data_IF_130644492377
#
_entry.id   IF_130644492377
#
_cell.length_a   1.000
_cell.length_b   1.000
_cell.length_c   1.000
_cell.angle_alpha   90.00
_cell.angle_beta   90.00
_cell.angle_gamma   90.00
#
_symmetry.space_group_name_H-M   'P 1'
#
loop_
_entity.id
_entity.type
_entity.pdbx_description
1 polymer ?
#
# COMPACT_ATOMS: atom_id res chain seq x y z
N UNK A 1 12.04 6.26 4.03
CA UNK A 1 10.55 6.84 4.97
C UNK A 1 9.64 5.61 4.95
N UNK A 2 8.68 5.25 4.04
CA UNK A 2 8.50 3.98 4.01
C UNK A 2 7.92 2.95 5.00
N UNK A 3 9.51 2.28 5.57
CA UNK A 3 9.85 1.71 6.22
C UNK A 3 10.15 2.14 7.60
N UNK A 4 10.27 3.51 7.71
CA UNK A 4 9.96 3.92 9.36
C UNK A 4 9.27 3.91 10.27
N UNK A 5 10.06 3.28 11.28
CA UNK A 5 8.93 2.84 12.83
C UNK A 5 8.43 4.04 13.60
N UNK A 6 9.39 5.65 13.56
CA UNK A 6 8.43 6.09 13.94
C UNK A 6 7.47 7.23 13.76
N UNK A 7 7.31 6.65 12.08
CA UNK A 7 5.67 6.74 11.35
C UNK A 7 4.78 6.42 11.01
N UNK A 8 5.14 4.68 10.98
CA UNK A 8 4.04 3.66 10.71
C UNK A 8 4.01 2.89 11.99
N UNK A 9 4.79 2.59 13.10
CA UNK A 9 4.61 1.76 13.94
C UNK A 9 6.03 1.13 14.37
N UNK A 10 6.06 -0.13 15.30
CA UNK A 10 7.48 -0.81 15.44
C UNK A 10 7.25 -1.75 14.42
N UNK A 11 6.34 -2.60 13.62
CA UNK A 11 5.85 -3.28 12.66
C UNK A 11 5.98 -2.78 11.49
N UNK A 12 6.82 -1.66 11.28
CA UNK A 12 6.74 -1.31 9.88
C UNK A 12 7.57 -1.50 8.64
N UNK A 13 7.86 -2.93 8.96
CA UNK A 13 8.22 -3.55 8.15
C UNK A 13 7.16 -4.77 6.99
N UNK A 14 6.26 -5.28 7.97
CA UNK A 14 5.12 -6.15 7.77
C UNK A 14 4.08 -5.62 7.08
N UNK A 15 3.53 -6.51 6.58
CA UNK A 15 2.00 -6.26 5.18
C UNK A 15 1.26 -6.32 6.09
N UNK A 16 0.73 -5.48 6.87
CA UNK A 16 -0.52 -5.48 7.84
C UNK A 16 -1.43 -4.46 7.09
N UNK A 17 -2.35 -4.94 6.35
CA UNK A 17 -3.35 -4.34 5.65
C UNK A 17 -4.54 -2.92 6.81
N UNK A 18 -4.53 -3.53 7.60
CA UNK A 18 -5.48 -3.31 8.98
C UNK A 18 -4.60 -1.99 9.68
N UNK A 19 -3.69 -1.69 9.24
CA UNK A 19 -2.76 -0.32 10.06
C UNK A 19 -3.65 1.04 9.10
N UNK A 20 -4.82 0.96 8.65
CA UNK A 20 -5.36 2.15 8.35
C UNK A 20 -6.89 2.23 8.92
N UNK A 21 -7.38 0.93 9.64
CA UNK A 21 -8.92 0.64 10.22
C UNK A 21 -8.11 1.52 11.69
N UNK A 22 -9.63 1.65 12.20
CA UNK A 22 -10.00 2.39 13.33
C UNK A 22 -9.45 3.73 14.02
N UNK A 23 -8.24 4.36 12.71
CA UNK A 23 -7.67 5.68 13.36
C UNK A 23 -7.87 6.78 13.80
N UNK A 24 -7.50 7.27 13.97
CA UNK A 24 -7.93 9.09 14.40
C UNK A 24 -7.94 9.65 13.24
N UNK A 25 -7.89 10.59 12.83
CA UNK A 25 -8.64 11.23 11.39
C UNK A 25 -7.70 12.13 11.17
N UNK A 26 -6.80 12.65 12.04
CA UNK A 26 -5.93 13.44 11.81
C UNK A 26 -4.36 13.35 12.24
N UNK A 27 -4.55 11.59 12.27
CA UNK A 27 -3.67 10.42 12.35
C UNK A 27 -3.45 10.07 10.73
N UNK A 28 -4.88 9.68 10.56
CA UNK A 28 -5.27 9.33 9.11
C UNK A 28 -4.55 9.88 7.86
N UNK A 29 -4.80 11.54 8.28
CA UNK A 29 -4.35 12.40 6.95
C UNK A 29 -2.85 12.23 7.03
N UNK A 30 -1.94 12.34 8.14
CA UNK A 30 -0.56 12.46 8.48
C UNK A 30 -0.10 10.92 7.53
N UNK A 31 -1.01 9.65 7.70
CA UNK A 31 -0.41 8.69 7.17
C UNK A 31 -0.70 8.40 5.87
N UNK A 32 -1.71 9.25 5.38
CA UNK A 32 -1.77 9.51 3.92
C UNK A 32 -1.44 9.99 2.73
N UNK A 33 -1.14 11.59 3.83
CA UNK A 33 0.15 12.53 3.12
C UNK A 33 1.77 11.94 3.17
N UNK A 34 1.96 11.18 4.25
CA UNK A 34 3.23 10.20 4.31
C UNK A 34 3.18 9.21 3.36
N UNK A 35 2.44 8.38 3.17
CA UNK A 35 2.13 7.13 1.74
C UNK A 35 1.82 7.96 0.61
N UNK A 36 1.43 9.11 0.12
CA UNK A 36 0.70 9.86 -1.28
C UNK A 36 2.57 10.54 -1.73
N UNK A 37 3.26 10.26 -1.43
CA UNK A 37 4.85 10.56 -1.55
C UNK A 37 5.27 9.77 -2.33
N UNK A 38 4.96 8.32 -2.51
CA UNK A 38 5.09 7.05 -3.06
C UNK A 38 4.95 7.13 -5.02
N UNK A 39 3.91 8.36 -4.87
CA UNK A 39 4.11 8.97 -6.27
C UNK A 39 4.71 10.04 -6.66
N UNK A 40 5.84 10.52 -5.74
CA UNK A 40 6.47 12.02 -5.65
C UNK A 40 5.57 12.81 -5.20
N UNK A 41 6.19 14.32 -5.53
CA UNK A 41 5.92 15.30 -4.99
C UNK A 41 6.07 16.66 -5.70
N UNK A 42 5.34 17.68 -5.92
CA UNK A 42 5.59 18.79 -6.48
C UNK A 42 5.44 18.48 -7.95
N UNK A 43 6.49 19.48 -8.86
CA UNK A 43 6.95 19.04 -9.90
C UNK A 43 7.56 17.39 -10.61
N UNK A 44 8.04 17.03 -9.58
CA UNK A 44 8.17 15.68 -9.60
C UNK A 44 6.98 14.22 -9.18
N UNK A 45 6.15 15.01 -9.04
CA UNK A 45 4.47 13.74 -8.74
C UNK A 45 4.50 13.41 -10.15
N UNK A 46 4.87 12.03 -9.96
CA UNK A 46 3.58 11.02 -11.11
C UNK A 46 2.68 10.98 -11.79
N UNK A 47 2.89 11.66 -13.03
CA UNK A 47 1.69 12.17 -14.05
C UNK A 47 0.11 11.02 -14.10
N UNK A 48 1.24 9.88 -14.16
CA UNK A 48 0.18 8.69 -14.46
C UNK A 48 -0.32 8.32 -13.05
N UNK A 49 -0.12 8.91 -11.81
CA UNK A 49 -1.08 8.29 -10.15
C UNK A 49 -2.48 8.05 -10.67
N UNK A 50 -3.27 8.53 -11.62
CA UNK A 50 -4.77 8.85 -11.66
C UNK A 50 -5.10 7.27 -11.81
N UNK A 51 -4.49 6.99 -13.20
CA UNK A 51 -4.39 5.67 -13.82
C UNK A 51 -3.89 4.35 -13.44
N UNK A 52 -2.51 4.53 -12.55
CA UNK A 52 -1.67 3.39 -11.70
C UNK A 52 -3.24 2.90 -10.75
N UNK A 53 -3.59 3.83 -10.01
CA UNK A 53 -4.63 4.16 -8.31
C UNK A 53 -6.08 3.39 -9.37
N UNK A 54 -6.48 3.66 -10.39
CA UNK A 54 -7.72 2.76 -11.20
C UNK A 54 -7.49 1.71 -11.90
N UNK A 55 -6.34 1.15 -12.35
CA UNK A 55 -6.02 -0.57 -12.59
C UNK A 55 -5.61 -1.02 -11.71
N UNK A 56 -4.82 -0.70 -10.69
CA UNK A 56 -5.13 -1.61 -8.66
C UNK A 56 -6.11 -1.74 -8.55
N UNK A 57 -6.73 -0.79 -8.56
CA UNK A 57 -8.21 -1.11 -8.41
C UNK A 57 -9.15 -2.22 -9.20
N UNK A 58 -9.19 -2.10 -10.14
CA UNK A 58 -9.23 -3.19 -11.73
C UNK A 58 -8.75 -4.44 -10.84
N UNK A 59 -7.54 -4.23 -10.73
CA UNK A 59 -6.78 -5.78 -10.82
C UNK A 59 -7.10 -6.45 -9.84
N UNK A 60 -7.59 -6.38 -8.05
CA UNK A 60 -7.85 -6.54 -7.35
C UNK A 60 -9.19 -7.11 -7.63
N UNK A 61 -10.17 -6.91 -7.80
CA UNK A 61 -11.14 -6.74 -8.17
C UNK A 61 -11.42 -8.51 -9.52
N UNK A 62 -10.44 -7.69 -11.08
CA UNK A 62 -10.69 -9.11 -11.67
C UNK A 62 -9.99 -10.60 -11.36
N UNK A 63 -9.05 -10.00 -10.55
CA UNK A 63 -8.20 -11.03 -10.24
C UNK A 63 -8.79 -12.33 -9.71
N UNK A 64 -9.24 -11.45 -8.21
CA UNK A 64 -10.92 -12.17 -7.49
C UNK A 64 -11.87 -12.73 -7.93
N UNK A 65 -12.30 -11.89 -8.85
CA UNK A 65 -13.50 -12.16 -9.78
C UNK A 65 -13.21 -13.71 -10.59
N UNK A 66 -12.14 -13.14 -11.47
CA UNK A 66 -11.71 -14.54 -12.16
C UNK A 66 -11.23 -15.54 -12.41
N UNK A 67 -10.16 -15.38 -11.60
CA UNK A 67 -9.93 -16.37 -10.75
C UNK A 67 -9.78 -16.84 -9.61
N UNK A 68 -9.29 -18.59 -9.03
CA UNK A 68 -8.68 -18.73 -7.53
C UNK A 68 -7.25 -19.07 -7.52
N UNK A 69 -6.47 -17.23 -6.75
CA UNK A 69 -5.46 -17.59 -6.64
C UNK A 69 -4.93 -18.32 -5.50
N UNK A 70 -3.63 -19.11 -6.12
CA UNK A 70 -3.16 -20.31 -5.36
C UNK A 70 -1.73 -19.90 -5.00
N UNK A 71 -0.96 -20.35 -4.34
CA UNK A 71 0.09 -20.21 -3.87
C UNK A 71 1.37 -21.64 -4.18
N UNK A 72 2.12 -20.37 -4.97
CA UNK A 72 3.02 -21.83 -5.72
C UNK A 72 3.92 -22.68 -4.51
N UNK A 73 4.39 -21.59 -4.07
CA UNK A 73 5.45 -21.82 -2.35
C UNK A 73 5.46 -21.20 -1.09
N UNK A 74 4.35 -21.69 -0.07
CA UNK A 74 4.28 -21.02 0.59
C UNK A 74 5.77 -21.11 1.64
N UNK A 75 6.76 -21.47 1.72
CA UNK A 75 8.04 -21.78 2.39
C UNK A 75 8.66 -20.29 1.42
N UNK A 76 8.51 -19.64 0.69
CA UNK A 76 9.47 -18.57 -0.10
C UNK A 76 9.21 -17.24 0.26
N UNK A 77 7.31 -17.23 0.66
CA UNK A 77 6.59 -16.18 0.45
C UNK A 77 7.55 -15.08 1.24
N UNK A 78 8.46 -14.83 1.98
CA UNK A 78 8.83 -13.35 2.71
C UNK A 78 9.93 -12.82 2.44
N UNK A 79 10.99 -13.54 1.61
CA UNK A 79 12.03 -13.67 1.31
C UNK A 79 12.74 -13.03 -0.15
N UNK A 80 12.59 -11.54 -0.46
CA UNK A 80 12.71 -10.44 -1.12
C UNK A 80 12.98 -9.06 -1.01
#
# INVERSE_FOLDING_TARGET
MFRNKKFRGPDANEFYPERWFGVEKERLKEMDDRMRLIFGFGKYKCLGKGVAMIELNKVFIELLRRSEPTIIDPKNSGSA
#
